data_IF_842603429852
#
_entry.id   IF_842603429852
#
_cell.length_a   1.000
_cell.length_b   1.000
_cell.length_c   1.000
_cell.angle_alpha   90.00
_cell.angle_beta   90.00
_cell.angle_gamma   90.00
#
_symmetry.space_group_name_H-M   'P 1'
#
loop_
_entity.id
_entity.type
_entity.pdbx_description
1 polymer ?
#
# COMPACT_ATOMS: atom_id res chain seq x y z
N UNK A 1 0.47 45.73 -5.21
CA UNK A 1 -0.89 44.72 -6.07
C UNK A 1 0.60 43.65 -6.53
N UNK A 2 0.06 42.50 -6.32
CA UNK A 2 0.60 41.17 -7.06
C UNK A 2 0.16 41.09 -8.13
N UNK A 3 0.82 41.34 -9.44
CA UNK A 3 0.63 40.90 -11.07
C UNK A 3 0.18 39.13 -11.04
N UNK A 4 -1.32 39.17 -10.91
CA UNK A 4 -1.52 37.57 -11.19
C UNK A 4 -0.85 36.98 -12.54
N UNK A 5 0.40 36.27 -12.60
CA UNK A 5 0.08 35.84 -13.76
C UNK A 5 -0.59 34.20 -14.24
N UNK A 6 -1.36 34.61 -15.28
CA UNK A 6 -2.15 33.51 -16.12
C UNK A 6 -0.99 32.23 -16.44
N UNK A 7 -1.50 31.21 -16.11
CA UNK A 7 -1.04 30.12 -16.39
C UNK A 7 -2.01 29.98 -17.82
N UNK A 8 -0.95 30.03 -18.86
CA UNK A 8 -1.49 29.73 -20.23
C UNK A 8 -2.23 28.45 -20.52
N UNK A 9 -3.11 28.27 -20.12
CA UNK A 9 -3.90 26.43 -20.84
C UNK A 9 -3.13 26.24 -22.13
N UNK A 10 -2.51 25.09 -22.25
CA UNK A 10 -2.44 24.73 -23.19
C UNK A 10 -3.62 24.82 -24.39
N UNK A 11 -3.28 25.44 -25.67
CA UNK A 11 -4.17 25.48 -27.01
C UNK A 11 -4.37 23.57 -27.56
N UNK A 12 -5.58 23.10 -27.91
CA UNK A 12 -6.50 22.24 -28.06
C UNK A 12 -5.32 21.85 -28.98
N UNK A 13 -4.52 22.72 -30.08
CA UNK A 13 -3.43 22.09 -31.04
C UNK A 13 -2.39 22.02 -30.35
N UNK A 14 -1.75 22.63 -29.40
CA UNK A 14 -0.71 22.30 -28.33
C UNK A 14 -1.01 20.74 -27.87
N UNK A 15 -1.75 20.52 -27.28
CA UNK A 15 -2.71 19.37 -26.94
C UNK A 15 -2.68 18.52 -27.70
N UNK A 16 -2.92 18.01 -28.95
CA UNK A 16 -3.02 17.67 -30.36
C UNK A 16 -2.24 16.82 -30.61
N UNK A 17 -0.71 17.71 -30.82
CA UNK A 17 0.56 17.84 -30.91
C UNK A 17 1.58 16.75 -29.93
N UNK A 18 1.08 17.34 -28.98
CA UNK A 18 1.79 16.31 -27.54
C UNK A 18 1.45 14.53 -27.54
N UNK A 19 -0.31 14.76 -28.21
CA UNK A 19 -0.59 13.47 -28.30
C UNK A 19 -0.10 13.03 -29.38
N UNK A 20 0.22 12.91 -30.13
CA UNK A 20 0.48 12.63 -31.46
C UNK A 20 1.89 11.88 -31.53
N UNK A 21 3.09 12.89 -30.86
CA UNK A 21 4.31 12.86 -30.29
C UNK A 21 4.28 11.73 -29.47
N UNK A 22 3.54 11.21 -28.35
CA UNK A 22 3.60 10.37 -27.57
C UNK A 22 2.85 8.90 -28.47
N UNK A 23 1.72 8.89 -29.01
CA UNK A 23 1.25 7.92 -29.88
C UNK A 23 2.81 7.30 -30.58
N UNK A 24 3.73 8.44 -31.37
CA UNK A 24 5.30 8.21 -32.14
C UNK A 24 5.74 7.23 -31.38
N UNK A 25 6.66 7.92 -30.13
CA UNK A 25 7.22 7.26 -29.10
C UNK A 25 7.05 5.91 -28.91
N UNK A 26 5.61 5.57 -28.24
CA UNK A 26 5.01 4.70 -28.38
C UNK A 26 4.96 3.10 -29.31
N UNK A 27 5.38 3.41 -30.87
CA UNK A 27 5.81 2.94 -31.80
C UNK A 27 6.77 2.66 -32.14
N UNK A 28 7.93 3.22 -31.73
CA UNK A 28 9.37 3.76 -31.84
C UNK A 28 9.65 2.44 -31.17
N UNK A 29 9.57 2.35 -29.50
CA UNK A 29 9.32 1.32 -28.55
C UNK A 29 9.89 -0.09 -29.12
N UNK A 30 8.66 -0.45 -29.84
CA UNK A 30 8.50 -1.85 -30.37
C UNK A 30 9.46 -1.80 -31.28
N UNK A 31 10.29 -2.46 -30.77
CA UNK A 31 11.36 -2.88 -32.11
C UNK A 31 13.07 -3.33 -31.46
N UNK A 32 13.06 -3.77 -30.45
CA UNK A 32 14.55 -4.68 -30.19
C UNK A 32 14.47 -5.39 -29.68
N UNK A 33 13.73 -6.69 -30.21
CA UNK A 33 13.90 -8.29 -29.56
C UNK A 33 14.73 -8.93 -30.89
N UNK A 34 16.29 -8.85 -30.90
CA UNK A 34 16.57 -9.60 -31.89
C UNK A 34 16.60 -10.95 -32.27
N UNK A 35 16.25 -11.27 -33.23
CA UNK A 35 16.69 -12.67 -33.81
C UNK A 35 18.30 -12.91 -34.17
N UNK A 36 18.65 -14.09 -33.60
CA UNK A 36 19.36 -14.30 -33.60
C UNK A 36 19.59 -16.04 -33.00
N UNK A 37 19.05 -17.26 -33.46
CA UNK A 37 20.20 -18.27 -33.87
C UNK A 37 19.44 -19.26 -34.36
N UNK A 38 18.76 -19.63 -35.87
CA UNK A 38 18.43 -21.17 -36.14
C UNK A 38 20.10 -21.80 -36.73
N UNK A 39 19.73 -22.90 -35.75
CA UNK A 39 20.28 -23.95 -36.80
C UNK A 39 20.23 -25.82 -36.02
N UNK A 40 19.17 -26.50 -36.80
CA UNK A 40 19.68 -27.52 -36.54
C UNK A 40 19.76 -28.89 -35.48
N UNK A 41 18.60 -29.77 -34.95
CA UNK A 41 19.21 -30.89 -34.93
C UNK A 41 17.11 -31.81 -34.98
N UNK A 42 17.56 -32.71 -35.74
CA UNK A 42 16.12 -33.39 -36.30
C UNK A 42 15.96 -34.61 -35.40
N UNK A 43 15.19 -35.61 -35.20
CA UNK A 43 14.43 -35.88 -33.84
C UNK A 43 15.40 -37.24 -33.41
N UNK A 44 14.97 -37.78 -32.16
CA UNK A 44 14.78 -38.82 -31.11
C UNK A 44 13.44 -39.16 -30.99
N UNK A 45 12.68 -40.28 -31.20
CA UNK A 45 11.41 -40.80 -31.51
C UNK A 45 12.07 -41.36 -29.29
N UNK A 46 10.69 -41.28 -28.17
CA UNK A 46 10.94 -42.18 -27.06
C UNK A 46 9.68 -41.50 -26.75
N UNK A 47 8.70 -42.33 -26.59
CA UNK A 47 7.43 -42.90 -25.39
C UNK A 47 7.53 -42.70 -24.30
N UNK A 48 6.65 -41.61 -23.40
CA UNK A 48 5.60 -42.15 -22.53
C UNK A 48 4.99 -40.43 -22.60
N UNK A 49 3.79 -40.93 -22.10
CA UNK A 49 2.70 -41.34 -21.39
C UNK A 49 1.86 -40.29 -20.72
N UNK A 50 0.43 -40.69 -20.78
CA UNK A 50 -0.82 -40.45 -20.05
C UNK A 50 -1.44 -38.29 -20.81
N UNK A 51 -2.38 -38.08 -21.16
CA UNK A 51 -3.43 -36.87 -21.09
C UNK A 51 -3.39 -37.00 -19.29
N UNK A 52 -3.12 -35.03 -19.47
CA UNK A 52 -3.36 -34.37 -18.37
C UNK A 52 -4.27 -34.56 -18.39
N UNK A 53 -5.45 -34.76 -17.25
CA UNK A 53 -6.98 -34.97 -17.48
C UNK A 53 -6.98 -33.30 -16.65
N UNK A 54 -7.82 -32.83 -17.61
CA UNK A 54 -8.50 -31.28 -17.68
C UNK A 54 -9.25 -31.27 -16.35
N UNK A 55 -8.70 -30.92 -15.23
CA UNK A 55 -9.25 -30.27 -13.62
C UNK A 55 -10.01 -29.28 -14.77
N UNK A 56 -11.21 -29.43 -13.91
CA UNK A 56 -12.61 -28.62 -14.08
C UNK A 56 -12.03 -27.36 -13.61
N UNK A 57 -12.40 -25.99 -14.78
CA UNK A 57 -12.02 -24.87 -14.65
C UNK A 57 -13.14 -24.28 -13.08
N UNK A 58 -12.31 -24.84 -11.61
CA UNK A 58 -13.29 -24.32 -11.22
C UNK A 58 -13.37 -22.84 -11.00
N UNK A 59 -14.63 -22.28 -11.08
CA UNK A 59 -15.30 -21.29 -11.32
C UNK A 59 -14.29 -20.07 -10.40
N UNK A 60 -13.89 -19.47 -11.14
CA UNK A 60 -13.16 -18.09 -11.03
C UNK A 60 -14.11 -17.32 -9.66
N UNK A 61 -13.96 -17.29 -8.33
CA UNK A 61 -14.45 -16.80 -7.10
C UNK A 61 -15.31 -15.60 -7.97
N UNK A 62 -16.46 -15.71 -7.99
CA UNK A 62 -17.46 -14.75 -7.92
C UNK A 62 -16.96 -13.04 -7.18
N UNK A 63 -16.16 -12.18 -7.87
CA UNK A 63 -15.30 -11.24 -7.43
C UNK A 63 -16.63 -10.78 -6.05
N UNK A 64 -16.86 -10.75 -4.78
CA UNK A 64 -16.90 -10.49 -4.27
C UNK A 64 -16.72 -8.41 -4.22
N UNK A 65 -17.88 -8.24 -4.39
CA UNK A 65 -18.12 -6.39 -4.46
C UNK A 65 -18.07 -6.40 -2.91
N UNK A 66 -16.99 -6.29 -2.44
CA UNK A 66 -17.07 -5.40 -0.97
C UNK A 66 -17.08 -3.97 -0.51
N UNK A 67 -18.10 -3.36 -1.20
CA UNK A 67 -18.97 -2.50 -1.08
C UNK A 67 -20.03 -2.50 0.15
N UNK A 68 -19.80 -1.25 0.94
CA UNK A 68 -20.90 -1.19 1.97
C UNK A 68 -20.89 -2.10 3.24
N UNK A 69 -19.52 -3.46 3.19
CA UNK A 69 -19.86 -4.32 4.35
C UNK A 69 -20.20 -3.51 5.80
N UNK A 70 -21.03 -4.17 6.67
CA UNK A 70 -21.24 -3.82 7.58
C UNK A 70 -20.70 -4.95 8.78
N UNK A 71 -20.64 -4.28 9.75
CA UNK A 71 -20.49 -5.50 11.09
C UNK A 71 -21.38 -7.04 11.06
N UNK A 72 -22.58 -6.89 10.58
CA UNK A 72 -23.08 -8.32 10.41
C UNK A 72 -22.52 -9.31 9.54
N UNK A 73 -21.62 -8.59 7.99
CA UNK A 73 -21.07 -9.20 7.17
C UNK A 73 -19.91 -10.16 7.79
N UNK A 74 -19.22 -9.31 8.67
CA UNK A 74 -18.04 -9.96 9.67
C UNK A 74 -18.47 -10.98 10.13
N UNK A 75 -19.64 -11.10 11.04
CA UNK A 75 -20.67 -12.14 11.73
C UNK A 75 -20.68 -13.39 10.93
N UNK A 76 -21.28 -12.66 9.34
CA UNK A 76 -21.46 -14.43 8.75
C UNK A 76 -19.97 -14.78 8.31
N UNK A 77 -19.16 -14.52 8.31
CA UNK A 77 -18.11 -14.37 7.58
C UNK A 77 -16.82 -14.90 8.94
N UNK A 78 -17.59 -15.11 10.12
CA UNK A 78 -17.31 -15.85 11.51
C UNK A 78 -15.95 -14.59 11.79
N UNK A 79 -15.98 -13.58 11.61
CA UNK A 79 -14.64 -12.79 11.77
C UNK A 79 -14.96 -11.86 13.15
N UNK A 80 -14.22 -12.04 14.37
CA UNK A 80 -14.89 -11.81 15.22
C UNK A 80 -14.31 -10.14 15.79
N UNK A 81 -14.21 -9.03 16.59
CA UNK A 81 -13.80 -8.02 17.16
C UNK A 81 -13.23 -8.55 18.51
N UNK A 82 -11.75 -9.12 18.60
CA UNK A 82 -11.41 -9.35 19.78
C UNK A 82 -10.79 -8.11 20.56
N UNK A 83 -10.28 -7.16 20.50
CA UNK A 83 -9.89 -6.03 21.31
C UNK A 83 -9.53 -4.78 20.38
N UNK A 84 -8.85 -3.89 20.98
CA UNK A 84 -8.43 -2.79 20.58
C UNK A 84 -6.83 -2.79 20.63
N UNK A 85 -5.92 -2.07 20.19
CA UNK A 85 -4.38 -1.94 19.57
C UNK A 85 -4.01 -0.82 20.52
N UNK A 86 -3.50 -0.49 21.20
CA UNK A 86 -3.06 0.47 22.58
C UNK A 86 -1.32 0.38 22.10
N UNK A 87 -1.38 1.83 22.01
CA UNK A 87 -0.01 2.39 21.66
C UNK A 87 0.95 2.05 22.76
N UNK A 88 1.99 1.81 22.51
CA UNK A 88 3.18 1.24 23.68
C UNK A 88 3.75 2.52 24.53
N UNK A 89 3.99 2.85 25.77
CA UNK A 89 4.31 4.22 26.69
C UNK A 89 5.95 4.56 25.75
N UNK A 90 6.71 3.55 25.35
CA UNK A 90 7.91 4.20 24.73
C UNK A 90 7.89 4.72 23.55
N UNK A 91 7.07 5.11 22.74
CA UNK A 91 6.56 5.42 21.52
C UNK A 91 7.60 6.66 21.67
N UNK A 92 8.05 7.77 22.24
CA UNK A 92 8.41 8.88 22.14
C UNK A 92 10.08 8.96 21.47
N UNK A 93 10.08 7.64 22.36
CA UNK A 93 11.87 7.67 22.39
C UNK A 93 12.13 6.70 20.68
N UNK A 94 10.92 5.71 20.24
CA UNK A 94 11.42 5.38 19.35
C UNK A 94 11.23 6.05 18.08
N UNK A 95 10.34 7.12 18.33
CA UNK A 95 9.81 7.84 17.19
C UNK A 95 11.31 9.03 16.93
N UNK A 96 11.82 9.49 17.92
CA UNK A 96 13.66 9.76 18.38
C UNK A 96 14.35 9.17 17.25
N UNK A 97 14.08 7.80 17.51
CA UNK A 97 15.45 6.94 16.83
C UNK A 97 15.16 6.51 15.46
N UNK A 98 14.05 6.81 14.82
CA UNK A 98 13.50 6.53 13.40
C UNK A 98 13.46 7.80 12.95
N UNK A 99 13.44 9.17 13.39
CA UNK A 99 13.24 10.69 12.82
C UNK A 99 14.60 10.79 11.67
N UNK A 100 16.03 9.79 12.32
CA UNK A 100 17.18 10.13 11.92
C UNK A 100 17.34 9.07 10.64
N UNK A 101 16.56 8.25 10.32
CA UNK A 101 16.59 7.00 9.35
C UNK A 101 16.26 7.71 8.01
N UNK A 102 17.49 7.63 6.95
CA UNK A 102 17.15 7.80 5.98
C UNK A 102 17.54 9.25 5.66
N UNK A 103 17.97 9.82 6.50
CA UNK A 103 18.45 11.15 6.20
C UNK A 103 19.49 11.66 5.10
N UNK A 104 19.64 10.84 4.07
CA UNK A 104 20.45 11.08 2.91
C UNK A 104 19.49 10.74 1.83
N UNK A 105 18.40 10.75 1.80
CA UNK A 105 17.23 10.41 0.82
C UNK A 105 16.39 11.01 0.75
N UNK A 106 15.76 11.51 -0.37
CA UNK A 106 14.84 12.71 -1.04
C UNK A 106 13.65 13.07 0.15
N UNK A 107 12.82 11.39 0.53
CA UNK A 107 12.02 11.48 1.69
C UNK A 107 12.30 11.71 2.59
N UNK A 108 13.52 12.21 3.50
CA UNK A 108 13.96 12.24 4.49
C UNK A 108 12.59 13.32 5.38
N UNK A 109 13.26 13.63 7.11
CA UNK A 109 11.95 13.78 7.71
C UNK A 109 11.39 15.46 7.55
N UNK A 110 12.25 16.47 7.14
CA UNK A 110 12.23 17.44 7.11
C UNK A 110 11.14 18.09 5.22
N UNK A 111 11.77 16.91 4.52
CA UNK A 111 11.00 17.04 3.10
C UNK A 111 9.83 16.93 3.26
N UNK A 112 9.62 15.53 3.83
CA UNK A 112 8.29 14.77 4.13
C UNK A 112 6.93 16.23 5.02
N UNK A 113 7.40 17.13 6.00
CA UNK A 113 6.80 17.94 6.76
C UNK A 113 6.69 19.18 5.70
N UNK A 114 7.65 19.30 4.71
CA UNK A 114 7.24 20.36 3.40
C UNK A 114 6.38 19.99 2.82
N UNK A 115 6.33 18.68 2.07
CA UNK A 115 5.30 18.01 1.24
C UNK A 115 4.06 17.95 1.95
N UNK A 116 3.73 17.75 3.10
CA UNK A 116 2.46 17.83 3.48
C UNK A 116 2.22 19.10 3.85
N UNK A 117 2.85 20.08 4.22
CA UNK A 117 2.72 21.30 4.01
C UNK A 117 2.48 21.75 2.93
N UNK A 118 2.80 21.57 1.83
CA UNK A 118 2.35 21.99 -0.04
C UNK A 118 0.77 21.25 0.01
N UNK A 119 0.55 19.88 0.45
CA UNK A 119 -0.33 19.27 0.11
C UNK A 119 -1.74 20.00 1.15
N UNK A 120 -1.29 20.26 2.36
CA UNK A 120 -2.56 21.28 2.96
C UNK A 120 -2.92 22.17 2.84
N UNK A 121 -1.98 22.96 2.06
CA UNK A 121 -2.10 24.16 1.41
C UNK A 121 -3.40 24.49 0.00
N UNK A 122 -2.66 22.87 -0.91
CA UNK A 122 -3.15 23.16 -2.38
C UNK A 122 -4.30 21.95 -2.31
N UNK A 123 -4.56 21.03 -1.33
CA UNK A 123 -5.78 20.08 -1.79
C UNK A 123 -6.94 20.54 -0.71
N UNK A 124 -7.82 20.60 -1.01
CA UNK A 124 -9.18 20.92 -0.27
C UNK A 124 -9.29 19.59 0.71
N UNK A 125 -9.78 19.88 1.93
CA UNK A 125 -9.57 18.64 2.56
C UNK A 125 -11.23 17.55 2.60
N UNK A 126 -11.97 17.85 1.57
CA UNK A 126 -12.85 17.19 1.06
C UNK A 126 -12.81 16.74 -0.30
N UNK A 127 -12.06 15.84 -0.96
CA UNK A 127 -12.21 15.58 -2.54
C UNK A 127 -11.67 13.87 -2.19
N UNK A 128 -12.20 13.01 -2.57
CA UNK A 128 -11.52 11.56 -3.12
C UNK A 128 -10.29 12.00 -3.01
N UNK A 129 -10.08 12.88 -4.21
CA UNK A 129 -8.46 12.58 -4.76
C UNK A 129 -7.32 13.11 -4.07
N UNK A 130 -7.82 13.43 -2.77
CA UNK A 130 -7.02 14.02 -1.95
C UNK A 130 -6.15 12.95 -1.03
N UNK A 131 -6.68 12.27 -0.45
CA UNK A 131 -6.00 11.18 0.51
C UNK A 131 -4.62 10.43 -0.43
N UNK A 132 -5.02 9.58 -1.39
CA UNK A 132 -3.73 9.50 -2.15
C UNK A 132 -2.60 9.77 -2.22
N UNK A 133 -2.36 11.43 -1.95
CA UNK A 133 -1.23 12.21 -2.24
C UNK A 133 -0.80 12.06 -0.63
N UNK A 134 -1.59 12.06 0.49
CA UNK A 134 -0.65 11.96 1.28
C UNK A 134 -0.66 10.74 1.74
N UNK A 135 -1.27 9.47 1.33
CA UNK A 135 -0.79 8.18 1.42
C UNK A 135 0.27 7.78 0.91
N UNK A 136 0.79 8.66 -0.29
CA UNK A 136 1.88 8.35 -1.01
C UNK A 136 3.29 9.08 -0.38
N UNK A 137 3.04 10.36 0.30
CA UNK A 137 4.23 10.83 1.09
C UNK A 137 4.44 10.13 2.28
N UNK A 138 3.71 9.18 2.52
CA UNK A 138 4.01 8.41 4.14
C UNK A 138 4.70 7.25 3.95
N UNK A 139 4.26 6.66 2.60
CA UNK A 139 4.70 5.61 2.02
C UNK A 139 5.87 5.34 1.66
N UNK A 140 6.84 6.64 0.83
CA UNK A 140 7.68 7.45 0.69
C UNK A 140 8.69 7.14 1.26
N UNK A 141 8.03 8.27 2.57
CA UNK A 141 8.69 8.09 3.87
C UNK A 141 9.30 7.06 4.31
N UNK A 142 8.32 6.03 5.04
CA UNK A 142 8.67 4.62 5.13
C UNK A 142 9.58 3.92 4.37
N UNK A 143 9.66 3.94 2.91
CA UNK A 143 10.40 3.30 1.54
C UNK A 143 12.00 4.36 1.77
N UNK A 144 12.26 5.54 2.13
CA UNK A 144 13.52 5.82 2.60
C UNK A 144 14.46 6.00 3.82
N UNK A 145 13.11 5.26 5.02
CA UNK A 145 14.10 4.62 5.80
C UNK A 145 14.15 3.28 5.93
N UNK A 146 14.15 2.72 5.12
CA UNK A 146 14.94 1.19 4.82
C UNK A 146 16.30 1.47 4.48
N UNK A 147 17.08 -0.04 4.97
CA UNK A 147 18.21 -0.20 4.63
C UNK A 147 18.37 -0.24 3.46
N UNK A 148 20.09 0.32 3.05
CA UNK A 148 20.31 -0.01 1.80
C UNK A 148 20.27 -1.35 0.67
N UNK A 149 20.29 -2.42 1.59
CA UNK A 149 19.84 -4.16 0.91
C UNK A 149 18.71 -4.10 0.77
N UNK A 150 17.77 -3.37 1.35
CA UNK A 150 16.23 -3.58 0.94
C UNK A 150 15.42 -2.43 0.29
N UNK A 151 14.69 -2.77 -0.19
CA UNK A 151 13.54 -1.95 -1.18
C UNK A 151 12.20 -2.36 -0.70
N UNK A 152 11.50 -1.34 -0.92
CA UNK A 152 10.23 -1.25 -0.60
C UNK A 152 9.02 -1.09 -2.63
N UNK A 153 8.66 -2.58 -2.46
CA UNK A 153 7.79 -2.53 -3.42
C UNK A 153 6.46 -2.09 -3.18
N UNK A 154 6.03 -0.84 -3.98
CA UNK A 154 4.40 -0.29 -3.57
C UNK A 154 3.70 -0.40 -5.05
N UNK A 155 2.92 -1.50 -5.02
CA UNK A 155 1.76 -1.70 -5.89
C UNK A 155 0.62 -0.95 -5.86
N UNK A 156 0.10 0.06 -6.53
CA UNK A 156 -0.85 0.62 -6.51
C UNK A 156 -2.23 -0.28 -7.35
N UNK A 157 -2.89 -0.68 -6.88
CA UNK A 157 -4.70 -1.07 -7.20
C UNK A 157 -4.31 -1.77 -8.67
N UNK A 158 -3.84 -3.04 -8.69
CA UNK A 158 -3.95 -3.94 -9.59
C UNK A 158 -3.63 -5.67 -9.00
N UNK A 159 -3.40 -5.96 -7.44
CA UNK A 159 -3.73 -7.40 -7.14
C UNK A 159 -4.63 -7.66 -7.03
N UNK A 160 -5.80 -7.08 -6.76
CA UNK A 160 -7.10 -8.17 -6.63
C UNK A 160 -8.53 -6.87 -6.42
N UNK A 161 -8.48 -5.79 -7.42
CA UNK A 161 -9.63 -4.93 -6.38
C UNK A 161 -10.15 -4.58 -5.41
N UNK A 162 -9.13 -5.14 -4.48
CA UNK A 162 -9.72 -5.51 -2.80
C UNK A 162 -8.77 -4.43 -1.88
N UNK A 163 -8.02 -3.68 -1.95
CA UNK A 163 -7.00 -3.12 -1.69
C UNK A 163 -6.19 -2.41 -2.67
N UNK A 164 -6.13 -0.62 -2.11
CA UNK A 164 -5.88 0.61 -2.88
C UNK A 164 -4.55 0.92 -3.02
N UNK A 165 -3.41 0.38 -2.02
CA UNK A 165 -2.15 -0.20 -1.94
C UNK A 165 -1.49 -1.27 -1.17
N UNK A 166 -0.49 -1.63 -1.69
CA UNK A 166 0.44 -2.95 -1.23
C UNK A 166 1.63 -2.75 -1.06
N UNK A 167 2.12 -2.69 -0.15
CA UNK A 167 3.31 -2.50 0.38
C UNK A 167 4.31 -3.44 0.88
N UNK A 168 5.46 -3.91 -0.03
CA UNK A 168 6.27 -5.08 0.38
C UNK A 168 7.79 -4.57 0.38
N UNK A 169 8.36 -5.03 1.61
CA UNK A 169 10.03 -4.95 1.66
C UNK A 169 10.28 -6.28 1.33
N UNK A 170 11.18 -6.28 0.58
CA UNK A 170 12.22 -7.14 0.06
C UNK A 170 13.49 -7.00 -0.22
N UNK A 171 14.41 -8.11 -0.58
CA UNK A 171 15.83 -7.77 -1.06
C UNK A 171 15.63 -7.03 -2.22
N UNK A 172 16.67 -6.43 -2.49
CA UNK A 172 17.02 -6.23 -3.83
C UNK A 172 16.58 -6.66 -5.23
N UNK A 173 16.93 -8.32 -5.22
CA UNK A 173 17.16 -9.11 -6.28
C UNK A 173 15.20 -9.63 -6.03
N UNK A 174 14.60 -9.91 -4.90
CA UNK A 174 13.35 -9.91 -4.99
C UNK A 174 12.40 -8.91 -5.20
N UNK A 175 12.50 -7.83 -4.92
CA UNK A 175 11.96 -6.60 -5.52
C UNK A 175 12.04 -6.53 -6.93
N UNK A 176 12.88 -6.65 -7.29
CA UNK A 176 12.89 -6.74 -9.27
C UNK A 176 12.37 -7.64 -9.65
N UNK A 177 11.94 -8.79 -9.43
CA UNK A 177 11.33 -10.27 -9.45
C UNK A 177 9.18 -8.91 -9.46
N UNK A 178 9.29 -8.60 -7.71
CA UNK A 178 7.85 -8.57 -7.53
C UNK A 178 7.30 -6.88 -8.74
N UNK A 179 8.79 -6.30 -8.93
CA UNK A 179 7.83 -4.80 -9.74
C UNK A 179 7.60 -5.74 -11.68
N UNK A 180 8.34 -6.62 -11.84
CA UNK A 180 8.55 -7.05 -13.09
C UNK A 180 6.76 -7.55 -13.36
N UNK A 181 6.32 -8.54 -12.31
CA UNK A 181 4.99 -9.46 -11.94
C UNK A 181 4.35 -9.03 -11.11
N UNK A 182 3.14 -8.39 -10.52
CA UNK A 182 2.66 -7.93 -9.31
C UNK A 182 1.22 -8.67 -9.40
N UNK A 183 1.42 -9.94 -9.46
CA UNK A 183 0.40 -10.99 -9.26
C UNK A 183 0.45 -11.92 -7.98
N UNK A 184 -1.09 -11.99 -7.69
CA UNK A 184 -0.83 -12.31 -6.22
C UNK A 184 0.04 -13.38 -5.87
N UNK A 185 0.00 -14.26 -6.96
CA UNK A 185 0.97 -15.46 -6.67
C UNK A 185 2.32 -15.51 -6.53
N UNK A 186 2.68 -14.49 -7.12
CA UNK A 186 4.14 -14.11 -7.19
C UNK A 186 4.55 -13.41 -5.87
N UNK A 187 3.59 -12.51 -4.82
CA UNK A 187 3.47 -11.96 -4.16
C UNK A 187 3.39 -12.83 -2.68
N UNK A 188 2.97 -14.03 -2.78
CA UNK A 188 3.04 -15.19 -2.13
C UNK A 188 3.94 -16.07 -1.82
N UNK A 189 4.59 -16.32 -3.32
CA UNK A 189 5.93 -16.91 -3.41
C UNK A 189 6.94 -16.37 -2.70
N UNK A 190 6.99 -14.66 -3.49
CA UNK A 190 8.53 -14.24 -3.04
C UNK A 190 7.91 -13.17 -1.82
N UNK A 191 6.94 -12.63 -1.38
CA UNK A 191 6.58 -11.66 -0.07
C UNK A 191 6.45 -12.04 0.98
N UNK A 192 7.75 -12.12 1.91
CA UNK A 192 7.97 -12.45 3.28
C UNK A 192 7.11 -11.67 4.23
N UNK A 193 6.82 -11.09 3.48
CA UNK A 193 6.08 -9.50 4.24
C UNK A 193 5.07 -8.76 3.30
N UNK A 194 3.95 -8.08 3.69
CA UNK A 194 2.83 -7.40 3.17
C UNK A 194 2.19 -6.54 4.02
N UNK A 195 1.76 -5.62 3.60
CA UNK A 195 1.43 -4.45 4.61
C UNK A 195 0.15 -3.73 3.25
N UNK A 196 -1.09 -3.67 3.76
CA UNK A 196 -2.07 -3.48 3.22
C UNK A 196 -2.95 -2.46 3.61
N UNK A 197 -3.30 -1.06 2.48
CA UNK A 197 -3.37 -0.04 2.83
C UNK A 197 -5.08 0.63 1.98
N UNK A 198 -6.00 0.52 2.59
CA UNK A 198 -7.30 0.95 2.25
C UNK A 198 -7.15 2.27 2.49
N UNK A 199 -7.80 2.96 1.03
CA UNK A 199 -7.92 4.68 1.67
C UNK A 199 -9.36 4.26 1.34
N UNK A 200 -9.86 5.11 2.86
CA UNK A 200 -11.64 5.31 2.85
C UNK A 200 -11.71 6.92 2.59
N UNK A 201 -13.00 7.36 1.96
CA UNK A 201 -13.40 8.56 1.54
C UNK A 201 -14.50 9.40 2.19
N UNK A 202 -14.34 8.93 3.35
CA UNK A 202 -15.44 9.60 4.87
C UNK A 202 -14.42 9.89 5.79
N UNK A 203 -15.05 11.81 6.15
CA UNK A 203 -14.37 12.06 7.11
C UNK A 203 -14.03 10.62 8.69
N UNK A 204 -15.33 9.82 8.89
CA UNK A 204 -15.30 8.69 9.54
C UNK A 204 -14.42 8.06 8.82
N UNK A 205 -13.59 7.14 9.22
CA UNK A 205 -12.96 5.87 9.11
C UNK A 205 -13.50 5.27 9.77
N UNK A 206 -13.99 5.18 11.12
CA UNK A 206 -14.30 4.09 11.41
C UNK A 206 -15.50 3.05 11.01
N UNK A 207 -16.31 3.53 10.24
CA UNK A 207 -17.54 2.68 9.58
C UNK A 207 -17.28 1.90 8.28
N UNK A 208 -16.32 2.28 7.90
CA UNK A 208 -14.98 1.04 6.97
C UNK A 208 -14.23 0.17 7.21
N UNK A 209 -13.97 0.05 8.67
CA UNK A 209 -13.70 -0.92 9.27
C UNK A 209 -14.01 -2.50 9.01
N UNK A 210 -15.11 -2.65 8.72
CA UNK A 210 -15.74 -3.99 8.42
C UNK A 210 -15.37 -3.94 7.07
N UNK A 211 -15.49 -3.42 6.12
CA UNK A 211 -15.11 -3.34 4.79
C UNK A 211 -13.88 -3.83 4.29
N UNK A 212 -12.32 -2.71 5.44
CA UNK A 212 -10.86 -3.13 5.39
C UNK A 212 -10.65 -4.53 5.91
N UNK A 213 -11.12 -5.06 6.91
CA UNK A 213 -10.80 -6.13 7.41
C UNK A 213 -11.47 -7.07 6.80
N UNK A 214 -12.67 -7.49 6.03
CA UNK A 214 -13.37 -8.66 4.84
C UNK A 214 -12.16 -8.24 4.02
N UNK A 215 -11.68 -7.23 3.63
CA UNK A 215 -10.73 -7.12 2.62
C UNK A 215 -9.38 -8.26 2.47
N UNK A 216 -9.21 -7.28 3.84
CA UNK A 216 -7.53 -8.17 4.34
C UNK A 216 -7.91 -9.11 4.38
N UNK A 217 -8.85 -10.11 5.29
CA UNK A 217 -9.18 -11.19 5.39
C UNK A 217 -8.82 -12.07 4.28
N UNK A 218 -9.42 -11.66 3.31
CA UNK A 218 -9.46 -12.42 2.00
C UNK A 218 -8.50 -12.22 1.21
N UNK A 219 -7.07 -10.97 1.58
CA UNK A 219 -6.03 -11.13 0.96
C UNK A 219 -5.47 -12.47 1.76
N UNK A 220 -5.53 -12.71 3.16
CA UNK A 220 -4.44 -13.50 4.00
C UNK A 220 -4.79 -14.73 3.35
N UNK A 221 -6.23 -15.12 2.60
CA UNK A 221 -6.34 -16.24 2.50
C UNK A 221 -6.06 -16.05 0.91
N UNK A 222 -5.72 -15.65 0.22
CA UNK A 222 -5.41 -15.96 -1.39
C UNK A 222 -3.66 -16.28 -0.96
N UNK A 223 -2.94 -15.54 0.27
CA UNK A 223 -1.52 -15.45 0.33
C UNK A 223 -1.03 -16.60 1.30
N UNK A 224 -2.23 -17.63 1.76
CA UNK A 224 -2.11 -18.55 2.88
C UNK A 224 -1.15 -17.69 4.15
N UNK A 225 -1.41 -16.70 4.00
CA UNK A 225 -1.49 -16.21 5.68
C UNK A 225 -2.07 -16.03 6.47
N UNK A 226 -1.97 -16.42 7.92
CA UNK A 226 -3.24 -17.07 8.86
C UNK A 226 -2.46 -15.24 9.74
N UNK A 227 -1.69 -14.43 9.69
CA UNK A 227 -1.71 -12.86 10.17
C UNK A 227 -1.70 -11.79 8.93
N UNK A 228 -2.43 -10.82 9.11
CA UNK A 228 -2.40 -9.76 8.56
C UNK A 228 -2.65 -8.59 8.71
N UNK A 229 -1.28 -7.86 8.61
CA UNK A 229 -1.27 -6.36 9.21
C UNK A 229 -1.71 -5.03 7.53
N UNK A 230 -2.27 -4.02 8.21
CA UNK A 230 -3.04 -2.64 6.92
C UNK A 230 -3.29 -1.72 8.41
N UNK A 231 -3.46 -0.62 7.52
CA UNK A 231 -4.32 0.59 7.54
C UNK A 231 -5.23 0.79 6.76
N UNK A 232 -6.50 1.59 7.52
CA UNK A 232 -7.41 1.86 6.98
C UNK A 232 -7.23 3.58 7.00
N UNK A 233 -7.26 4.30 5.88
CA UNK A 233 -6.92 5.95 6.00
C UNK A 233 -7.01 7.08 4.89
N UNK A 234 -7.45 8.06 5.31
CA UNK A 234 -8.22 9.02 3.90
C UNK A 234 -6.66 9.78 4.15
N UNK A 235 -5.17 9.41 4.50
CA UNK A 235 -4.22 10.00 4.51
C UNK A 235 -3.60 11.27 5.71
N UNK A 236 -5.19 11.40 6.28
CA UNK A 236 -4.89 12.57 7.49
C UNK A 236 -4.67 11.45 8.40
N UNK A 237 -6.00 10.34 8.60
CA UNK A 237 -6.54 10.02 9.72
C UNK A 237 -5.47 8.33 9.56
N UNK A 238 -5.46 7.67 10.51
CA UNK A 238 -4.86 6.18 10.58
C UNK A 238 -5.25 5.25 11.26
N UNK A 239 -6.15 4.40 11.17
CA UNK A 239 -6.31 3.30 12.06
C UNK A 239 -5.65 2.24 11.22
N UNK A 240 -4.64 1.51 12.07
CA UNK A 240 -4.32 0.32 12.11
C UNK A 240 -5.31 -0.63 12.32
N UNK A 241 -4.87 -1.97 11.71
CA UNK A 241 -5.90 -3.14 11.69
C UNK A 241 -4.62 -4.38 11.64
N UNK A 242 -5.14 -5.11 12.61
CA UNK A 242 -4.77 -6.89 12.60
C UNK A 242 -5.36 -7.78 12.55
N UNK A 243 -5.14 -8.67 11.40
CA UNK A 243 -6.18 -9.50 11.40
C UNK A 243 -5.60 -10.95 11.77
N UNK A 244 -6.41 -12.03 12.48
CA UNK A 244 -6.05 -12.95 12.40
C UNK A 244 -7.03 -13.74 12.22
N UNK A 245 -6.38 -15.06 10.76
CA UNK A 245 -6.86 -15.90 10.19
C UNK A 245 -6.59 -17.25 10.86
N UNK A 246 -7.89 -17.84 11.40
CA UNK A 246 -8.01 -19.42 11.52
C UNK A 246 -7.14 -20.46 10.72
N UNK A 247 -6.22 -21.14 11.13
CA UNK A 247 -5.56 -22.44 10.07
C UNK A 247 -6.51 -22.93 9.26
N UNK A 248 -7.61 -23.02 9.78
CA UNK A 248 -8.98 -23.78 8.53
C UNK A 248 -9.21 -22.62 7.48
N UNK A 249 -8.35 -21.65 7.97
CA UNK A 249 -8.95 -20.53 7.21
C UNK A 249 -10.82 -19.97 6.58
N UNK A 250 -11.44 -20.52 7.45
CA UNK A 250 -13.21 -20.44 7.78
C UNK A 250 -13.39 -19.28 8.77
N UNK A 251 -12.59 -19.03 9.36
CA UNK A 251 -12.98 -17.49 10.07
C UNK A 251 -11.65 -16.82 10.82
N UNK A 252 -12.18 -15.60 11.32
CA UNK A 252 -11.08 -15.15 11.49
C UNK A 252 -11.43 -14.37 13.21
N UNK A 253 -10.15 -13.18 13.17
CA UNK A 253 -10.68 -12.34 14.30
C UNK A 253 -9.45 -11.14 13.88
N UNK A 254 -10.49 -9.89 14.42
CA UNK A 254 -9.65 -8.52 14.45
C UNK A 254 -9.22 -7.72 15.52
N UNK A 255 -7.96 -6.79 15.51
CA UNK A 255 -7.99 -5.89 16.50
C UNK A 255 -7.70 -4.35 15.52
N UNK A 256 -8.23 -3.45 16.23
CA UNK A 256 -7.54 -1.99 15.54
C UNK A 256 -7.06 -1.15 16.85
N UNK A 257 -6.64 -0.28 16.24
CA UNK A 257 -6.16 1.29 16.75
C UNK A 257 -7.15 2.29 16.78
N UNK A 258 -6.56 3.21 17.86
CA UNK A 258 -7.36 4.56 18.01
C UNK A 258 -7.04 5.27 16.57
N UNK A 259 -7.69 5.94 16.32
CA UNK A 259 -7.52 6.92 14.48
C UNK A 259 -6.18 7.77 15.42
N UNK A 260 -4.97 7.79 14.54
CA UNK A 260 -3.54 7.98 14.77
C UNK A 260 -4.02 9.82 13.72
N UNK A 261 -4.62 10.69 14.43
CA UNK A 261 -5.22 12.00 13.67
C UNK A 261 -3.47 12.88 13.25
N UNK A 262 -3.22 12.89 11.83
CA UNK A 262 -2.82 14.50 11.41
C UNK A 262 -3.35 15.47 12.17
N UNK A 263 -2.28 16.42 13.06
CA UNK A 263 -2.84 17.41 13.51
C UNK A 263 -1.77 18.24 12.76
N UNK A 264 -2.86 19.48 12.31
CA UNK A 264 -2.24 21.04 11.70
C UNK A 264 -2.73 21.79 12.04
N UNK A 265 -1.96 23.12 12.63
CA UNK A 265 -2.09 24.35 13.27
C UNK A 265 -2.37 25.29 12.84
N UNK A 266 -2.59 26.76 12.96
CA UNK A 266 -2.53 27.80 12.32
C UNK A 266 -1.96 29.06 13.21
N UNK A 267 -0.79 29.18 13.09
CA UNK A 267 -0.23 30.22 14.26
C UNK A 267 -1.04 31.42 14.15
N UNK A 268 -0.45 32.34 14.83
CA UNK A 268 -1.20 33.56 14.89
C UNK A 268 -1.15 34.27 13.77
N UNK A 269 -0.01 34.64 12.92
CA UNK A 269 0.16 35.38 11.28
C UNK A 269 -0.66 34.75 10.59
N UNK A 270 -1.13 33.72 10.71
CA UNK A 270 -1.91 32.73 9.52
C UNK A 270 -1.07 31.36 9.08
N UNK A 271 0.04 31.15 9.16
CA UNK A 271 0.78 30.10 8.62
C UNK A 271 0.26 28.82 8.99
N UNK A 272 0.04 28.34 8.36
CA UNK A 272 -0.10 26.46 8.09
C UNK A 272 1.17 26.27 8.76
N UNK A 273 1.22 24.73 10.26
CA UNK A 273 2.17 24.01 10.28
C UNK A 273 1.31 22.69 10.43
N UNK A 274 2.16 22.42 10.00
CA UNK A 274 2.16 20.68 10.40
C UNK A 274 2.29 20.34 11.90
N UNK A 275 1.94 19.45 12.99
CA UNK A 275 2.39 19.55 14.37
C UNK A 275 3.19 18.42 14.60
N UNK A 276 4.14 18.43 15.00
CA UNK A 276 5.37 17.29 15.25
C UNK A 276 4.55 17.03 16.56
N UNK A 277 5.48 14.97 16.66
CA UNK A 277 6.05 14.24 15.90
C UNK A 277 4.95 13.42 14.79
N UNK A 278 3.64 14.10 14.86
CA UNK A 278 2.57 12.97 14.14
C UNK A 278 2.96 12.07 12.63
N UNK A 279 4.02 12.80 12.01
CA UNK A 279 3.91 13.03 10.39
C UNK A 279 5.34 11.71 10.62
N UNK A 280 6.23 11.88 11.47
CA UNK A 280 7.11 10.80 11.95
C UNK A 280 6.73 10.03 12.32
N UNK A 281 5.96 9.58 13.15
CA UNK A 281 5.37 9.02 14.14
C UNK A 281 4.43 7.88 12.64
N UNK A 282 3.83 8.32 12.31
CA UNK A 282 2.78 7.14 11.48
C UNK A 282 4.20 6.91 9.91
N UNK A 283 5.05 7.40 9.78
CA UNK A 283 5.65 6.68 8.96
C UNK A 283 6.69 5.74 9.64
N UNK A 284 7.00 5.86 11.22
CA UNK A 284 7.91 5.16 11.72
C UNK A 284 6.79 4.03 11.84
N UNK A 285 6.20 3.74 12.47
CA UNK A 285 4.59 2.48 12.60
C UNK A 285 4.55 2.12 10.94
N UNK A 286 4.41 2.65 9.77
CA UNK A 286 4.80 1.98 8.32
C UNK A 286 5.99 1.29 8.35
N UNK A 287 6.78 2.07 8.33
CA UNK A 287 8.25 1.30 8.19
C UNK A 287 7.83 -0.39 9.19
N UNK A 288 7.62 -0.11 10.21
CA UNK A 288 7.77 -1.37 11.03
C UNK A 288 7.01 -2.66 10.54
N UNK A 289 5.70 -2.32 10.17
CA UNK A 289 4.36 -2.51 10.20
C UNK A 289 4.66 -3.35 8.26
N UNK A 290 5.11 -2.79 7.90
CA UNK A 290 5.23 -3.37 6.61
C UNK A 290 6.86 -4.10 6.33
N UNK A 291 7.46 -4.18 7.12
CA UNK A 291 8.89 -5.35 7.75
C UNK A 291 7.81 -6.45 8.46
N UNK A 292 7.10 -6.05 9.28
CA UNK A 292 6.33 -7.35 9.96
C UNK A 292 5.10 -7.71 9.52
N UNK A 293 4.63 -7.62 8.23
CA UNK A 293 3.28 -7.28 7.83
C UNK A 293 2.48 -8.72 7.85
N UNK A 294 2.84 -9.86 8.29
CA UNK A 294 2.42 -11.23 8.44
C UNK A 294 3.08 -11.53 9.61
N UNK A 295 3.88 -11.03 10.60
CA UNK A 295 3.74 -11.51 11.70
C UNK A 295 2.91 -11.06 13.19
N UNK A 296 2.99 -11.71 13.72
CA UNK A 296 2.29 -11.36 15.59
C UNK A 296 2.81 -10.08 15.80
N UNK A 297 1.97 -9.51 16.54
CA UNK A 297 2.62 -8.74 18.03
C UNK A 297 3.44 -9.25 18.80
N UNK A 298 4.76 -8.41 18.07
CA UNK A 298 6.04 -8.95 19.43
C UNK A 298 6.24 -7.42 20.03
N UNK A 299 7.46 -7.95 21.16
CA UNK A 299 7.89 -7.21 22.33
C UNK A 299 8.20 -5.85 21.99
N UNK A 300 8.60 -5.59 20.28
CA UNK A 300 9.66 -4.72 20.08
C UNK A 300 8.25 -4.01 19.10
N UNK A 301 6.65 -4.40 18.83
CA UNK A 301 5.80 -4.21 17.77
C UNK A 301 5.82 -2.40 18.79
N UNK A 302 5.12 -1.83 17.70
CA UNK A 302 4.56 -0.63 18.24
C UNK A 302 3.00 -0.34 19.12
N UNK A 303 2.54 -1.52 18.74
CA UNK A 303 1.29 -1.97 19.95
C UNK A 303 1.54 -2.78 20.45
N UNK A 304 0.49 -2.78 21.78
CA UNK A 304 0.12 -4.01 22.55
C UNK A 304 -1.85 -4.35 22.12
N UNK A 305 -2.10 -5.20 22.22
CA UNK A 305 -3.20 -5.92 22.50
C UNK A 305 -4.39 -6.18 23.67
#
# INVERSE_FOLDING_TARGET
MAKKRELSALGRVELQLAHDSLLNLKRSIVYEESEEDKDLVKPAEGSCGQPFGALPSESRPHSLIFSGMTVQNLTKLKIEFTGRLFLKPDFTERIAATTTLGQNEFYFSENLYRQLLLLEGLIPRPTEASGRAWIEAFLFRASAMLPPDKRMVLNISTLSRFVDYTAVVASQRAAGILLQDADLDILGMHAQTCFFVMETKFSNSSDDVPQAVCRMYECGKLLQKSVVRGALTNGRDWIFLLVNISDDYDSASYRKSDAVELQTTRSPDGQLRIDKPWPDFIAAILLYWIENGFAELGSNDWFEA
#
